data_IF_200983807617
#
_entry.id   IF_200983807617
#
_cell.length_a   1.000
_cell.length_b   1.000
_cell.length_c   1.000
_cell.angle_alpha   90.00
_cell.angle_beta   90.00
_cell.angle_gamma   90.00
#
_symmetry.space_group_name_H-M   'P 1'
#
loop_
_entity.id
_entity.type
_entity.pdbx_description
1 polymer ?
#
# COMPACT_ATOMS: atom_id res chain seq x y z
N UNK A 1 -54.23 18.31 4.84
CA UNK A 1 -54.25 16.98 3.89
C UNK A 1 -52.39 17.19 3.05
N UNK A 2 -52.04 15.61 3.05
CA UNK A 2 -51.43 15.70 2.43
C UNK A 2 -50.04 16.13 1.62
N UNK A 3 -48.33 16.06 1.81
CA UNK A 3 -48.36 14.50 1.57
C UNK A 3 -46.67 15.01 1.62
N UNK A 4 -45.93 14.09 2.49
CA UNK A 4 -44.13 14.35 2.45
C UNK A 4 -43.79 13.27 1.15
N UNK A 5 -42.67 14.06 0.61
CA UNK A 5 -42.21 12.93 -0.35
C UNK A 5 -40.52 13.73 -0.89
N UNK A 6 -39.77 13.16 -0.92
CA UNK A 6 -37.97 13.36 -0.88
C UNK A 6 -37.30 13.73 -2.05
N UNK A 7 -36.37 14.61 -2.23
CA UNK A 7 -34.99 14.40 -2.79
C UNK A 7 -33.84 15.20 -2.50
N UNK A 8 -33.62 14.54 -1.48
CA UNK A 8 -32.27 13.17 -1.58
C UNK A 8 -31.40 14.16 -1.90
N UNK A 9 -30.55 14.52 -0.39
CA UNK A 9 -29.04 14.70 -0.88
C UNK A 9 -28.20 13.49 -1.67
N UNK A 10 -27.86 13.68 -2.65
CA UNK A 10 -26.77 12.62 -3.59
C UNK A 10 -26.12 13.56 -4.33
N UNK A 11 -25.18 14.45 -3.45
CA UNK A 11 -24.12 15.13 -4.50
C UNK A 11 -22.81 14.82 -3.12
N UNK A 12 -22.54 13.72 -2.86
CA UNK A 12 -21.65 13.15 -2.15
C UNK A 12 -20.82 11.91 -3.10
N UNK A 13 -21.93 11.32 -4.15
CA UNK A 13 -21.51 9.89 -4.61
C UNK A 13 -21.07 9.98 -6.43
N UNK A 14 -20.39 11.28 -6.71
CA UNK A 14 -19.57 11.33 -7.66
C UNK A 14 -18.43 11.52 -8.09
N UNK A 15 -17.71 10.00 -7.91
CA UNK A 15 -16.56 9.90 -8.49
C UNK A 15 -15.24 10.81 -8.69
N UNK A 16 -14.43 10.40 -7.62
CA UNK A 16 -13.06 10.11 -7.90
C UNK A 16 -13.00 9.44 -8.87
N UNK A 17 -13.28 9.11 -10.01
CA UNK A 17 -13.02 8.14 -11.62
C UNK A 17 -11.76 8.70 -11.40
N UNK A 18 -10.50 7.78 -11.56
CA UNK A 18 -9.58 7.77 -12.47
C UNK A 18 -8.05 8.57 -12.41
N UNK A 19 -7.85 9.48 -11.28
CA UNK A 19 -6.28 9.44 -11.48
C UNK A 19 -6.19 8.09 -10.07
N UNK A 20 -5.54 7.00 -10.23
CA UNK A 20 -5.02 6.51 -9.18
C UNK A 20 -3.80 6.78 -8.78
N UNK A 21 -4.45 8.08 -7.39
CA UNK A 21 -2.92 8.74 -6.79
C UNK A 21 -2.38 7.35 -5.96
N UNK A 22 -1.30 7.19 -6.55
CA UNK A 22 -0.06 6.21 -5.31
C UNK A 22 0.22 7.26 -3.99
N UNK A 23 -0.02 6.60 -2.75
CA UNK A 23 0.88 7.29 -1.52
C UNK A 23 1.73 6.53 -1.47
N UNK A 24 2.87 7.48 -1.15
CA UNK A 24 4.26 7.26 -0.82
C UNK A 24 4.44 6.85 1.00
N UNK A 25 4.59 5.71 1.42
CA UNK A 25 4.49 6.09 2.35
C UNK A 25 5.50 5.91 3.38
N UNK A 26 6.58 5.27 2.49
CA UNK A 26 8.06 5.63 3.33
C UNK A 26 9.57 5.29 1.87
N UNK A 27 10.25 5.98 1.77
CA UNK A 27 11.09 5.81 0.97
C UNK A 27 12.14 6.23 1.76
N UNK A 28 12.94 5.38 1.89
CA UNK A 28 14.02 4.99 2.87
C UNK A 28 15.15 4.05 1.53
N UNK A 29 16.40 4.15 2.06
CA UNK A 29 17.65 3.71 1.93
C UNK A 29 17.51 2.13 1.09
N UNK A 30 16.98 1.61 2.09
CA UNK A 30 16.75 -0.07 1.75
C UNK A 30 15.45 -0.17 1.36
N UNK A 31 14.08 0.48 1.77
CA UNK A 31 12.88 0.41 0.80
C UNK A 31 11.83 1.18 0.40
N UNK A 32 11.59 1.19 -0.47
CA UNK A 32 10.15 2.12 -1.18
C UNK A 32 8.99 1.84 -1.04
N UNK A 33 7.83 1.65 0.12
CA UNK A 33 6.75 1.48 0.20
C UNK A 33 5.58 2.24 -0.63
N UNK A 34 4.97 1.57 -1.18
CA UNK A 34 3.82 2.62 -1.85
C UNK A 34 2.10 2.01 -1.59
N UNK A 35 1.33 2.76 -1.43
CA UNK A 35 -0.31 2.42 -1.63
C UNK A 35 -0.84 2.81 -2.93
N UNK A 36 -1.77 1.37 -3.50
CA UNK A 36 -2.08 2.00 -4.85
C UNK A 36 -4.28 1.15 -4.77
N UNK A 37 -4.52 1.20 -5.86
CA UNK A 37 -5.59 1.28 -5.99
C UNK A 37 -6.42 0.97 -4.56
N UNK A 38 -6.69 1.62 -4.23
CA UNK A 38 -7.41 2.43 -2.94
C UNK A 38 -9.19 2.18 -3.06
N UNK A 39 -9.64 1.37 -2.69
CA UNK A 39 -11.32 0.88 -2.80
C UNK A 39 -11.96 1.26 -1.50
N UNK A 40 -12.75 1.90 -1.73
CA UNK A 40 -13.28 2.62 -0.37
C UNK A 40 -14.66 1.47 -0.23
N UNK A 41 -14.67 1.16 1.09
CA UNK A 41 -15.79 0.18 0.75
C UNK A 41 -16.21 0.42 2.41
N UNK A 42 -17.81 0.03 2.89
CA UNK A 42 -18.22 0.14 3.94
C UNK A 42 -18.26 -0.82 4.82
N UNK A 43 -17.87 -1.87 5.97
CA UNK A 43 -17.26 -0.87 7.06
C UNK A 43 -15.59 -0.61 6.61
N UNK A 44 -15.19 -1.39 5.50
CA UNK A 44 -13.69 -2.06 5.26
C UNK A 44 -13.32 -1.47 4.00
N UNK A 45 -12.14 -0.52 3.71
CA UNK A 45 -11.34 -0.25 2.64
C UNK A 45 -10.06 -1.31 2.43
N UNK A 46 -10.16 -1.42 1.01
CA UNK A 46 -9.02 -2.30 0.46
C UNK A 46 -7.95 -1.46 -0.32
N UNK A 47 -6.69 -2.14 -0.21
CA UNK A 47 -5.28 -1.04 -0.86
C UNK A 47 -4.98 -1.86 -1.46
N UNK A 48 -3.73 -1.94 -2.37
CA UNK A 48 -2.56 -2.76 -2.63
C UNK A 48 -1.78 -2.14 -2.03
N UNK A 49 -0.56 -2.58 -1.55
CA UNK A 49 0.73 -2.40 -0.77
C UNK A 49 1.51 -3.05 -1.42
N UNK A 50 3.06 -1.82 -2.30
CA UNK A 50 3.95 -2.17 -2.93
C UNK A 50 5.28 -2.01 -1.96
N UNK A 51 6.00 -2.84 -1.74
CA UNK A 51 7.01 -3.10 -1.17
C UNK A 51 8.54 -3.24 -2.54
N UNK A 52 9.30 -2.23 -2.55
CA UNK A 52 10.21 -2.48 -3.75
C UNK A 52 11.68 -2.05 -2.65
N UNK A 53 12.25 -3.28 -2.59
CA UNK A 53 13.81 -3.54 -1.93
C UNK A 53 15.01 -3.03 -2.46
N UNK A 54 16.07 -2.09 -2.34
CA UNK A 54 17.11 -1.41 -2.87
C UNK A 54 18.09 -2.49 -2.75
N UNK A 55 18.29 -3.51 -1.31
CA UNK A 55 18.89 -3.98 -0.89
C UNK A 55 17.90 -5.80 -0.58
N UNK A 56 18.00 -6.59 -1.39
CA UNK A 56 16.69 -7.87 -1.13
C UNK A 56 17.29 -8.78 -0.18
N UNK A 57 16.08 -8.81 1.11
CA UNK A 57 16.58 -9.55 1.98
C UNK A 57 16.25 -10.97 1.37
N UNK A 58 16.86 -11.97 2.43
CA UNK A 58 16.55 -13.62 2.28
C UNK A 58 15.06 -13.45 2.50
N UNK A 59 14.73 -14.45 1.65
CA UNK A 59 13.30 -15.13 2.07
C UNK A 59 12.92 -15.88 3.64
N UNK A 60 14.15 -16.33 4.25
CA UNK A 60 14.12 -16.45 5.40
C UNK A 60 15.36 -16.43 5.70
N UNK A 61 16.03 -16.80 7.22
CA UNK A 61 17.36 -16.59 7.77
C UNK A 61 17.39 -17.68 7.44
N UNK A 62 18.95 -17.64 6.63
CA UNK A 62 20.28 -18.90 6.23
C UNK A 62 19.73 -19.42 4.65
N UNK A 63 18.56 -18.48 4.03
CA UNK A 63 17.66 -18.66 2.49
C UNK A 63 18.92 -18.17 1.68
N UNK A 64 19.12 -18.73 0.23
CA UNK A 64 19.79 -18.68 -0.31
C UNK A 64 18.19 -17.41 -0.96
N UNK A 65 17.32 -17.74 -1.58
CA UNK A 65 16.68 -17.15 -2.30
C UNK A 65 16.18 -15.35 -1.86
N UNK A 66 16.39 -14.52 -2.46
CA UNK A 66 15.98 -13.18 -2.06
C UNK A 66 15.03 -12.46 -2.34
N UNK A 67 14.41 -11.84 -1.67
CA UNK A 67 12.86 -11.21 -2.04
C UNK A 67 13.37 -9.43 -2.57
N UNK A 68 12.71 -9.68 -3.97
CA UNK A 68 13.15 -8.13 -4.45
C UNK A 68 11.80 -7.41 -4.46
N UNK A 69 10.92 -7.92 -4.64
CA UNK A 69 9.18 -6.89 -4.45
C UNK A 69 8.45 -7.74 -3.78
N UNK A 70 7.34 -7.28 -2.69
CA UNK A 70 6.82 -7.44 -2.09
C UNK A 70 5.49 -6.95 -2.56
N UNK A 71 4.71 -7.77 -2.10
CA UNK A 71 3.21 -7.06 -2.58
C UNK A 71 1.84 -7.91 -1.98
N UNK A 72 1.28 -6.69 -1.17
CA UNK A 72 0.07 -6.78 -0.41
C UNK A 72 -1.27 -6.55 -1.03
N UNK A 73 -2.52 -7.17 -1.00
CA UNK A 73 -3.98 -6.80 -1.25
C UNK A 73 -4.00 -6.89 0.41
N UNK A 74 -4.68 -5.71 0.64
CA UNK A 74 -5.02 -5.37 2.46
C UNK A 74 -5.93 -5.14 2.49
N UNK A 75 -6.43 -5.03 3.97
CA UNK A 75 -8.12 -4.55 4.37
C UNK A 75 -7.74 -3.22 5.63
N UNK A 76 -8.40 -2.21 5.31
CA UNK A 76 -8.69 -1.41 6.57
C UNK A 76 -9.49 -1.37 7.14
N UNK A 77 -9.91 -1.39 8.60
CA UNK A 77 -10.98 -0.39 9.22
C UNK A 77 -10.51 0.57 9.73
N UNK A 78 -11.31 1.66 9.12
CA UNK A 78 -10.55 3.35 9.04
C UNK A 78 -11.36 3.77 10.33
N UNK A 79 -12.39 3.04 10.65
CA UNK A 79 -13.21 3.56 12.10
C UNK A 79 -12.45 3.24 13.64
N UNK A 80 -12.06 1.63 13.07
CA UNK A 80 -10.83 1.01 14.41
C UNK A 80 -9.89 1.23 14.14
N UNK A 81 -8.78 2.05 13.50
CA UNK A 81 -7.32 2.35 12.81
C UNK A 81 -6.85 0.57 12.68
N UNK A 82 -7.49 -0.38 12.15
CA UNK A 82 -6.69 -1.24 12.20
C UNK A 82 -6.62 -1.90 10.89
N UNK A 83 -5.69 -3.28 10.48
CA UNK A 83 -5.39 -3.17 8.99
C UNK A 83 -5.42 -4.99 8.77
N UNK A 84 -5.50 -5.41 8.07
CA UNK A 84 -4.55 -6.83 7.95
C UNK A 84 -4.45 -7.39 5.94
N UNK A 85 -3.77 -8.53 6.07
CA UNK A 85 -3.60 -8.91 4.79
C UNK A 85 -4.25 -10.17 4.02
N UNK A 86 -4.57 -9.47 3.03
CA UNK A 86 -5.72 -11.43 2.49
C UNK A 86 -4.79 -11.79 1.42
N UNK A 87 -3.99 -11.12 1.03
CA UNK A 87 -2.80 -12.26 -0.04
C UNK A 87 -1.85 -11.54 0.04
N UNK A 88 -0.64 -11.97 -0.25
CA UNK A 88 0.69 -11.75 -0.27
C UNK A 88 1.40 -12.21 -1.37
N UNK A 89 1.90 -11.47 -2.41
CA UNK A 89 2.68 -12.19 -3.66
C UNK A 89 4.12 -11.48 -3.13
N UNK A 90 5.23 -12.52 -3.18
CA UNK A 90 6.96 -12.19 -3.35
C UNK A 90 6.91 -12.37 -4.42
N UNK A 91 8.30 -11.73 -4.94
CA UNK A 91 8.78 -11.76 -6.50
C UNK A 91 10.48 -11.68 -5.73
N UNK A 92 11.19 -12.57 -5.60
CA UNK A 92 12.19 -13.07 -5.86
C UNK A 92 13.17 -12.32 -6.61
N UNK A 93 14.59 -12.43 -6.53
CA UNK A 93 15.45 -11.58 -7.73
C UNK A 93 15.82 -12.06 -9.08
N UNK A 94 15.35 -13.44 -8.81
CA UNK A 94 15.42 -14.81 -9.86
C UNK A 94 14.20 -14.34 -10.97
N UNK A 95 12.86 -14.00 -10.35
CA UNK A 95 12.20 -13.31 -11.40
C UNK A 95 10.84 -14.32 -10.76
N UNK A 96 10.84 -15.33 -9.94
CA UNK A 96 9.79 -15.82 -9.33
C UNK A 96 9.23 -15.92 -8.39
N UNK A 97 8.05 -16.05 -8.29
CA UNK A 97 6.70 -15.18 -7.37
C UNK A 97 6.14 -16.37 -6.84
N UNK A 98 6.48 -16.47 -5.50
CA UNK A 98 5.34 -17.02 -4.25
C UNK A 98 4.10 -15.94 -4.20
N UNK A 99 3.05 -16.86 -3.36
CA UNK A 99 2.01 -16.45 -3.52
C UNK A 99 1.16 -16.58 -2.20
N UNK A 100 1.06 -16.47 -1.58
CA UNK A 100 -0.10 -16.42 -0.33
C UNK A 100 -1.39 -15.94 -0.01
N UNK A 101 -2.25 -16.29 0.01
CA UNK A 101 -3.75 -15.64 0.71
C UNK A 101 -4.15 -16.54 1.57
N UNK A 102 -4.67 -15.45 3.01
CA UNK A 102 -5.13 -15.65 3.87
C UNK A 102 -6.41 -15.78 4.03
N UNK A 103 -7.54 -16.39 4.29
CA UNK A 103 -9.05 -16.16 4.24
C UNK A 103 -9.59 -15.41 4.68
N UNK A 104 -8.92 -15.47 5.94
CA UNK A 104 -9.40 -14.16 6.90
C UNK A 104 -8.18 -13.53 7.63
N UNK A 105 -8.12 -12.20 7.29
CA UNK A 105 -7.25 -10.92 7.71
C UNK A 105 -7.09 -11.31 8.88
N UNK A 106 -6.60 -11.36 10.00
CA UNK A 106 -6.29 -11.11 11.36
C UNK A 106 -5.82 -9.36 11.16
N UNK A 107 -7.24 -9.07 11.70
CA UNK A 107 -7.08 -7.36 11.73
C UNK A 107 -6.09 -7.03 13.04
N UNK A 108 -5.49 -6.16 13.27
CA UNK A 108 -4.32 -5.88 13.77
C UNK A 108 -4.38 -4.23 14.37
N UNK A 109 -3.96 -3.56 14.96
CA UNK A 109 -4.23 -2.02 15.73
C UNK A 109 -2.84 -2.17 15.33
N UNK A 110 -2.07 -0.95 14.26
CA UNK A 110 -0.34 -0.78 14.01
C UNK A 110 -0.15 0.02 15.58
N UNK A 111 1.62 -0.55 15.53
CA UNK A 111 2.40 0.54 16.74
C UNK A 111 2.31 1.61 16.24
N UNK A 112 1.94 2.94 16.61
CA UNK A 112 2.47 4.26 16.14
C UNK A 112 3.76 4.50 15.77
N UNK A 113 3.75 5.69 14.66
CA UNK A 113 5.04 5.63 14.03
C UNK A 113 5.53 4.36 13.81
N UNK A 114 5.15 3.04 13.17
CA UNK A 114 5.10 2.03 12.69
C UNK A 114 5.69 1.99 11.18
N UNK A 115 5.92 1.81 10.53
CA UNK A 115 5.47 1.28 9.29
C UNK A 115 3.76 0.97 8.93
N UNK A 116 3.19 -0.03 9.76
CA UNK A 116 1.59 -0.19 9.82
C UNK A 116 1.04 1.01 10.01
N UNK A 117 1.49 1.87 10.72
CA UNK A 117 0.37 2.90 10.84
C UNK A 117 0.43 4.01 9.59
N UNK A 118 1.85 3.68 9.62
CA UNK A 118 1.91 4.77 8.03
C UNK A 118 1.38 4.55 6.90
N UNK A 119 0.94 2.48 6.75
CA UNK A 119 0.00 2.17 5.90
C UNK A 119 -1.50 2.66 5.98
N UNK A 120 -1.63 2.44 7.61
CA UNK A 120 -3.17 2.77 8.01
C UNK A 120 -3.69 4.13 7.71
N UNK A 121 -2.72 5.60 7.93
CA UNK A 121 -2.84 6.46 7.52
C UNK A 121 -2.81 7.46 6.27
N UNK A 122 -2.10 6.22 5.32
CA UNK A 122 -1.79 6.64 3.66
C UNK A 122 -3.23 5.61 2.92
N UNK A 123 -4.27 4.99 4.17
CA UNK A 123 -5.46 4.62 3.01
C UNK A 123 -6.73 5.62 4.13
N UNK A 124 -6.73 6.13 5.04
CA UNK A 124 -7.64 6.42 5.98
C UNK A 124 -7.79 7.96 6.45
N UNK A 125 -6.52 8.81 5.89
CA UNK A 125 -6.00 9.73 6.81
C UNK A 125 -6.04 10.38 5.02
N UNK A 126 -7.36 11.16 4.74
CA UNK A 126 -7.63 11.98 3.01
C UNK A 126 -6.24 13.15 3.50
N UNK A 127 -5.88 13.80 4.35
CA UNK A 127 -5.17 14.91 4.30
C UNK A 127 -3.33 14.26 4.31
N UNK A 128 -3.25 13.21 4.69
CA UNK A 128 -1.93 12.67 4.91
C UNK A 128 -1.77 12.26 3.33
N UNK A 129 -2.87 11.17 2.95
CA UNK A 129 -2.85 10.83 1.41
C UNK A 129 -2.92 12.16 0.55
N UNK A 130 -3.36 12.88 -0.16
CA UNK A 130 -2.88 14.36 -0.37
C UNK A 130 -1.80 15.06 -0.37
N UNK A 131 -0.87 14.68 1.23
CA UNK A 131 0.44 15.27 1.08
C UNK A 131 1.16 14.31 0.39
N UNK A 132 1.09 13.30 0.45
CA UNK A 132 2.20 11.77 -0.09
C UNK A 132 1.63 11.51 -1.35
N UNK A 133 0.62 12.27 -1.74
CA UNK A 133 0.24 11.56 -3.41
C UNK A 133 1.15 11.73 -4.23
N UNK A 134 1.62 10.58 -5.08
CA UNK A 134 2.32 10.80 -6.43
C UNK A 134 1.28 10.28 -7.20
N UNK A 135 1.30 10.98 -8.52
CA UNK A 135 1.00 11.14 -9.72
C UNK A 135 1.61 10.54 -11.00
N UNK A 136 2.66 9.86 -10.52
CA UNK A 136 3.81 9.41 -11.30
C UNK A 136 3.69 7.92 -11.32
N UNK A 137 3.81 7.20 -12.82
CA UNK A 137 3.65 5.87 -12.36
C UNK A 137 4.36 4.86 -12.28
N UNK A 138 3.75 4.14 -11.44
CA UNK A 138 4.64 2.90 -10.22
C UNK A 138 6.06 2.37 -10.77
N UNK A 139 6.69 1.99 -12.36
CA UNK A 139 7.24 1.59 -12.60
C UNK A 139 8.38 2.69 -12.79
N UNK A 140 8.02 3.78 -12.70
CA UNK A 140 8.62 5.14 -12.92
C UNK A 140 9.33 5.98 -11.58
N UNK A 141 8.74 5.02 -10.61
CA UNK A 141 8.82 5.72 -8.79
C UNK A 141 10.19 4.31 -9.00
N UNK A 142 10.12 3.33 -8.76
CA UNK A 142 10.79 1.95 -9.02
C UNK A 142 11.91 2.32 -9.86
N UNK A 143 12.11 2.63 -10.86
CA UNK A 143 12.84 2.62 -11.44
C UNK A 143 13.65 4.00 -11.02
N UNK A 144 13.36 4.82 -10.49
CA UNK A 144 13.99 6.20 -10.06
C UNK A 144 14.67 6.30 -8.79
N UNK A 145 14.02 5.23 -8.13
CA UNK A 145 14.26 4.48 -6.37
C UNK A 145 15.50 3.71 -6.59
N UNK A 146 15.21 2.92 -7.47
CA UNK A 146 16.98 1.90 -7.76
C UNK A 146 17.65 2.74 -8.26
N UNK A 147 17.70 3.47 -9.27
CA UNK A 147 18.49 4.33 -9.76
C UNK A 147 19.27 5.36 -8.85
N UNK A 148 18.84 6.00 -7.83
CA UNK A 148 19.23 6.50 -6.77
C UNK A 148 19.63 5.90 -5.65
N UNK A 149 19.28 4.40 -5.61
CA UNK A 149 20.49 3.43 -4.86
C UNK A 149 21.26 2.53 -4.29
N UNK A 150 21.55 2.24 -5.99
CA UNK A 150 22.79 1.74 -6.80
C UNK A 150 23.74 2.39 -7.15
N UNK A 151 24.10 3.61 -7.00
CA UNK A 151 25.25 4.04 -7.02
C UNK A 151 25.87 3.95 -5.32
N UNK A 152 25.18 3.97 -4.73
CA UNK A 152 25.97 3.63 -2.84
C UNK A 152 26.32 2.19 -2.87
N UNK A 153 26.02 1.55 -3.79
CA UNK A 153 26.78 0.06 -3.39
C UNK A 153 28.12 -0.36 -3.66
N UNK A 154 28.93 0.62 -4.43
CA UNK A 154 29.81 0.23 -5.36
C UNK A 154 30.87 1.19 -4.69
N UNK A 155 31.17 1.79 -3.47
CA UNK A 155 32.19 2.92 -3.44
C UNK A 155 32.57 2.64 -1.98
N UNK A 156 32.51 1.53 -1.30
CA UNK A 156 33.14 1.40 0.44
C UNK A 156 33.90 0.41 0.37
#
# INVERSE_FOLDING_TARGET
MRQAGPSILLIAGIALAGCSERVIVRAAPDVLVTVEAIAAGEPLATARVHYLFADPPPLAEGDADRVARMRYDAVFDCAANTWGQRAQDLTLVDGRTLSETYPAPAMETPTPGSLADGLVRGVCDPAYRKDHASRRPLASLEKDYLAAMVPAARGG
#
